data_IF_134893406342
#
_entry.id   IF_134893406342
#
_cell.length_a   1.000
_cell.length_b   1.000
_cell.length_c   1.000
_cell.angle_alpha   90.00
_cell.angle_beta   90.00
_cell.angle_gamma   90.00
#
_symmetry.space_group_name_H-M   'P 1'
#
loop_
_entity.id
_entity.type
_entity.pdbx_description
1 polymer ?
#
# COMPACT_ATOMS: atom_id res chain seq x y z
N UNK A 1 3.65 -2.65 -10.41
CA UNK A 1 3.83 -1.67 -10.94
C UNK A 1 3.03 -1.75 -12.60
N UNK A 2 3.55 -2.75 -13.48
CA UNK A 2 2.67 -3.14 -14.71
C UNK A 2 1.36 -3.86 -14.86
N UNK A 3 1.28 -4.87 -13.90
CA UNK A 3 -0.01 -5.38 -13.35
C UNK A 3 -1.30 -4.53 -13.39
N UNK A 4 -0.81 -3.06 -12.25
CA UNK A 4 -1.88 -2.29 -12.33
C UNK A 4 -2.04 -1.33 -13.63
N UNK A 5 -0.78 -1.07 -14.48
CA UNK A 5 -0.98 -0.23 -15.57
C UNK A 5 -1.63 -1.27 -16.50
N UNK A 6 -1.48 -2.25 -16.49
CA UNK A 6 -2.49 -3.21 -17.31
C UNK A 6 -3.74 -3.37 -17.08
N UNK A 7 -4.27 -3.58 -15.63
CA UNK A 7 -5.80 -3.04 -14.99
C UNK A 7 -6.19 -1.78 -15.51
N UNK A 8 -5.45 -1.13 -15.16
CA UNK A 8 -6.24 0.85 -15.52
C UNK A 8 -6.00 0.28 -17.46
N UNK A 9 -5.24 -0.02 -18.12
CA UNK A 9 -5.25 0.14 -19.71
C UNK A 9 -6.22 -1.17 -19.82
N UNK A 10 -6.40 -2.08 -19.96
CA UNK A 10 -7.72 -2.64 -20.05
C UNK A 10 -9.54 -2.65 -19.60
N UNK A 11 -9.13 -1.33 -18.49
CA UNK A 11 -10.64 -1.07 -17.23
C UNK A 11 -11.25 -2.07 -16.84
N UNK A 12 -10.32 -3.30 -16.42
CA UNK A 12 -10.58 -4.02 -15.53
C UNK A 12 -11.32 -3.66 -14.20
N UNK A 13 -12.59 -4.18 -14.03
CA UNK A 13 -13.24 -3.76 -12.79
C UNK A 13 -13.22 -4.88 -11.37
N UNK A 14 -11.71 -4.58 -11.07
CA UNK A 14 -11.17 -5.86 -10.32
C UNK A 14 -10.99 -5.31 -8.90
N UNK A 15 -11.17 -6.09 -7.72
CA UNK A 15 -11.29 -5.82 -6.66
C UNK A 15 -10.46 -7.03 -6.02
N UNK A 16 -9.15 -6.51 -5.31
CA UNK A 16 -7.95 -7.10 -5.00
C UNK A 16 -7.03 -6.77 -3.80
N UNK A 17 -6.52 -7.51 -3.06
CA UNK A 17 -5.40 -7.58 -1.89
C UNK A 17 -4.00 -7.86 -2.49
N UNK A 18 -3.06 -7.06 -1.97
CA UNK A 18 -1.39 -7.66 -1.81
C UNK A 18 -1.37 -8.13 -0.67
N UNK A 19 -0.22 -8.68 -0.31
CA UNK A 19 0.76 -8.78 0.72
C UNK A 19 2.19 -8.11 0.18
N UNK A 20 3.16 -7.24 0.82
CA UNK A 20 4.04 -6.73 0.33
C UNK A 20 5.41 -6.71 1.50
N UNK A 21 6.39 -7.07 1.64
CA UNK A 21 7.73 -6.69 2.32
C UNK A 21 7.88 -5.17 2.63
N UNK A 22 8.21 -4.62 3.52
CA UNK A 22 8.36 -2.81 3.95
C UNK A 22 9.47 -2.77 2.43
N UNK A 23 8.96 -2.40 2.22
CA UNK A 23 10.02 -1.49 0.52
C UNK A 23 9.16 0.00 0.29
N UNK A 24 10.03 1.28 0.18
CA UNK A 24 9.82 2.51 0.53
C UNK A 24 8.78 2.66 -0.49
N UNK A 25 7.33 2.92 -0.36
CA UNK A 25 6.07 2.49 -1.60
C UNK A 25 5.89 4.54 -1.41
N UNK A 26 6.43 5.64 -2.32
CA UNK A 26 6.39 6.44 -2.37
C UNK A 26 4.52 6.48 -2.86
N UNK A 27 3.93 7.85 -2.21
CA UNK A 27 2.38 8.13 -3.01
C UNK A 27 2.15 7.86 -3.82
N UNK A 28 3.14 7.39 -4.66
CA UNK A 28 2.30 8.32 -6.66
C UNK A 28 2.29 5.56 -6.87
N UNK A 29 3.09 4.50 -5.67
CA UNK A 29 2.72 3.74 -6.30
C UNK A 29 1.18 3.33 -5.47
N UNK A 30 1.23 3.95 -4.00
CA UNK A 30 0.44 3.85 -3.19
C UNK A 30 -1.27 4.29 -4.25
N UNK A 31 -1.48 5.57 -4.85
CA UNK A 31 -2.00 5.85 -5.38
C UNK A 31 -2.77 5.04 -6.47
N UNK A 32 -1.76 4.60 -7.49
CA UNK A 32 -1.85 3.41 -8.52
C UNK A 32 -2.32 2.38 -8.04
N UNK A 33 -2.11 1.86 -7.07
CA UNK A 33 -2.62 0.18 -6.74
C UNK A 33 -3.67 1.07 -6.04
N UNK A 34 -4.07 2.01 -5.50
CA UNK A 34 -5.71 2.27 -5.32
C UNK A 34 -6.63 2.21 -6.81
N UNK A 35 -5.96 3.14 -7.75
CA UNK A 35 -6.74 3.59 -9.02
C UNK A 35 -7.04 2.13 -9.34
N UNK A 36 -5.91 0.80 -9.64
CA UNK A 36 -6.16 -0.53 -10.15
C UNK A 36 -7.01 -1.54 -9.40
N UNK A 37 -7.48 -0.86 -8.32
CA UNK A 37 -8.78 -1.81 -7.52
C UNK A 37 -7.78 -2.28 -6.39
N UNK A 38 -6.84 -2.29 -5.60
CA UNK A 38 -6.48 -2.68 -4.49
C UNK A 38 -7.00 -2.04 -3.64
N UNK A 39 -7.64 -2.66 -2.97
CA UNK A 39 -8.72 -2.23 -1.55
C UNK A 39 -8.14 -2.68 -0.51
N UNK A 40 -6.73 -3.71 -0.21
CA UNK A 40 -6.07 -3.82 1.03
C UNK A 40 -5.07 -4.34 0.50
N UNK A 41 -4.03 -3.72 1.56
CA UNK A 41 -2.51 -4.42 1.14
C UNK A 41 -2.39 -4.50 2.34
N UNK A 42 -1.32 -5.16 3.18
CA UNK A 42 -0.83 -6.25 4.18
C UNK A 42 0.77 -5.89 4.10
N UNK A 43 1.24 -5.24 4.71
CA UNK A 43 2.64 -4.68 4.69
C UNK A 43 3.72 -5.20 6.04
N UNK A 44 4.42 -5.96 5.80
CA UNK A 44 4.96 -6.65 6.80
C UNK A 44 5.91 -5.55 7.89
N UNK A 45 5.52 -5.66 8.85
CA UNK A 45 6.41 -4.33 9.61
C UNK A 45 7.55 -4.63 10.41
N UNK A 46 8.57 -5.63 9.90
CA UNK A 46 9.48 -6.23 10.73
C UNK A 46 10.67 -5.63 10.64
N UNK A 47 10.59 -4.06 10.28
CA UNK A 47 11.75 -3.03 10.42
C UNK A 47 11.69 -1.53 10.18
N UNK A 48 10.99 -1.02 10.92
CA UNK A 48 10.68 0.37 11.00
C UNK A 48 12.00 1.03 11.06
N UNK A 49 12.05 1.68 10.40
CA UNK A 49 12.51 3.13 9.96
C UNK A 49 11.23 4.50 9.83
N UNK A 50 11.31 5.18 11.23
CA UNK A 50 10.63 6.37 11.71
C UNK A 50 9.87 6.87 9.97
N UNK A 51 10.75 6.88 9.74
CA UNK A 51 9.95 7.91 8.31
C UNK A 51 8.82 7.65 7.91
N UNK A 52 9.12 5.72 7.17
CA UNK A 52 8.15 5.05 6.70
C UNK A 52 7.13 5.31 7.24
N UNK A 53 6.62 5.21 8.33
CA UNK A 53 5.57 4.81 9.26
C UNK A 53 5.34 6.27 8.90
N UNK A 54 5.69 7.38 8.91
CA UNK A 54 5.05 8.85 9.21
C UNK A 54 3.63 8.90 7.84
N UNK A 55 4.04 8.60 6.69
CA UNK A 55 3.32 8.03 5.29
C UNK A 55 2.03 7.26 5.08
N UNK A 56 2.70 6.22 5.38
CA UNK A 56 1.74 5.31 5.39
C UNK A 56 0.88 5.56 7.28
N UNK A 57 1.19 6.60 8.01
CA UNK A 57 0.15 6.62 9.18
C UNK A 57 -0.29 8.35 8.96
N UNK A 58 -0.94 8.58 7.57
CA UNK A 58 -2.27 9.92 8.17
C UNK A 58 -3.91 8.56 8.21
N UNK A 59 -3.44 7.67 9.65
CA UNK A 59 -4.37 7.35 9.97
C UNK A 59 -4.10 5.73 10.74
N UNK A 60 -2.98 5.57 11.16
CA UNK A 60 -2.63 4.52 12.42
C UNK A 60 -1.84 5.16 13.58
N UNK A 61 -2.09 5.62 14.35
CA UNK A 61 -1.26 6.66 15.86
C UNK A 61 -0.63 5.40 16.21
N UNK A 62 0.74 5.76 16.66
CA UNK A 62 1.81 5.01 17.34
C UNK A 62 1.16 4.27 18.20
N UNK A 63 0.12 5.10 18.97
CA UNK A 63 -0.45 4.30 20.09
C UNK A 63 -1.43 3.10 19.77
N UNK A 64 -1.82 2.92 18.40
CA UNK A 64 -2.09 1.42 18.48
C UNK A 64 -1.20 -0.51 18.11
N UNK A 65 -0.01 -0.14 18.38
CA UNK A 65 1.09 -0.99 18.58
C UNK A 65 1.76 -1.26 19.58
N UNK A 66 0.51 -1.45 20.67
CA UNK A 66 1.00 -2.02 22.35
C UNK A 66 -0.38 -2.42 22.54
N UNK A 67 0.28 -3.41 22.31
CA UNK A 67 -0.71 -5.01 22.98
C UNK A 67 -2.46 -5.11 22.36
#
# INVERSE_FOLDING_TARGET
>A
IDICNEILRRGLKVNWGARARLYPFDEEIINLLKKAGCNRLHVGVESLDRDILKYMRKGITPEHISQ
#
